data_IF_775951899057
#
_entry.id   IF_775951899057
#
_cell.length_a   1.000
_cell.length_b   1.000
_cell.length_c   1.000
_cell.angle_alpha   90.00
_cell.angle_beta   90.00
_cell.angle_gamma   90.00
#
_symmetry.space_group_name_H-M   'P 1'
#
loop_
_entity.id
_entity.type
_entity.pdbx_description
1 polymer ?
#
# COMPACT_ATOMS: atom_id res chain seq x y z
N UNK A 1 -0.23 19.91 9.76
CA UNK A 1 0.88 19.21 9.40
C UNK A 1 1.22 18.26 8.36
N UNK A 2 2.33 18.17 8.24
CA UNK A 2 3.06 18.02 6.78
C UNK A 2 3.42 16.35 6.54
N UNK A 3 2.87 15.65 5.71
CA UNK A 3 3.58 13.98 5.82
C UNK A 3 5.11 14.17 5.60
N UNK A 4 5.69 13.37 5.81
CA UNK A 4 6.84 12.92 5.15
C UNK A 4 6.75 12.58 4.08
N UNK A 5 7.44 12.76 2.53
CA UNK A 5 7.44 11.96 1.95
C UNK A 5 8.14 10.45 2.31
N UNK A 6 7.45 10.03 1.42
CA UNK A 6 8.40 8.62 1.10
C UNK A 6 9.03 8.70 0.33
N UNK A 7 10.45 7.69 0.59
CA UNK A 7 11.49 7.69 -0.30
C UNK A 7 10.94 6.27 -1.28
N UNK A 8 10.61 6.56 -2.14
CA UNK A 8 10.42 5.61 -2.79
C UNK A 8 11.32 5.24 -4.15
N UNK A 9 12.60 5.83 -3.91
CA UNK A 9 13.75 5.69 -5.22
C UNK A 9 14.24 4.86 -5.05
N UNK A 10 15.09 3.80 -4.03
CA UNK A 10 14.94 2.41 -3.64
C UNK A 10 13.95 1.21 -4.44
N UNK A 11 12.92 1.48 -4.17
CA UNK A 11 11.94 0.37 -4.81
C UNK A 11 12.10 1.11 -6.35
N UNK A 12 11.84 1.91 -6.76
CA UNK A 12 12.50 2.34 -8.18
C UNK A 12 13.35 1.92 -8.70
N UNK A 13 14.35 1.79 -8.12
CA UNK A 13 15.48 1.24 -8.42
C UNK A 13 15.32 -0.46 -8.36
N UNK A 14 14.93 -0.92 -7.57
CA UNK A 14 14.90 -2.55 -8.01
C UNK A 14 13.59 -2.92 -8.96
N UNK A 15 12.90 -1.93 -8.47
CA UNK A 15 11.99 -2.40 -9.99
C UNK A 15 12.90 -2.78 -11.27
N UNK A 16 13.61 -1.47 -11.44
CA UNK A 16 14.34 -1.12 -12.95
C UNK A 16 14.91 -2.21 -12.88
N UNK A 17 15.95 -2.82 -12.01
CA UNK A 17 16.77 -4.17 -12.47
C UNK A 17 15.91 -5.36 -12.39
N UNK A 18 14.84 -5.43 -12.13
CA UNK A 18 14.07 -6.52 -12.07
C UNK A 18 13.37 -6.75 -13.27
N UNK A 19 12.93 -5.63 -14.13
CA UNK A 19 12.73 -5.68 -15.14
C UNK A 19 13.72 -5.62 -16.42
N UNK A 20 14.99 -5.64 -15.81
CA UNK A 20 15.87 -5.31 -17.16
C UNK A 20 16.70 -7.01 -16.71
N UNK A 21 16.26 -7.95 -15.57
CA UNK A 21 16.71 -9.24 -15.52
C UNK A 21 16.02 -9.99 -16.28
N UNK A 22 14.56 -9.48 -16.28
CA UNK A 22 13.37 -10.02 -17.09
C UNK A 22 13.68 -10.36 -18.11
N UNK A 23 14.07 -9.49 -18.69
CA UNK A 23 14.39 -9.39 -20.41
C UNK A 23 15.29 -10.23 -20.72
N UNK A 24 16.18 -10.64 -19.78
CA UNK A 24 17.95 -11.04 -20.20
C UNK A 24 17.17 -12.55 -19.61
N UNK A 25 16.82 -13.14 -18.56
CA UNK A 25 15.91 -14.15 -18.50
C UNK A 25 16.57 -14.36 -17.39
N UNK A 26 17.32 -13.41 -16.71
CA UNK A 26 17.61 -14.01 -15.37
C UNK A 26 16.74 -14.44 -14.43
N UNK A 27 16.99 -15.56 -13.14
CA UNK A 27 15.64 -15.30 -12.50
C UNK A 27 16.63 -14.91 -10.92
N UNK A 28 18.04 -14.49 -10.77
CA UNK A 28 18.31 -13.69 -9.67
C UNK A 28 18.63 -12.57 -9.81
N UNK A 29 18.18 -11.74 -8.56
CA UNK A 29 18.73 -10.68 -8.15
C UNK A 29 19.49 -10.59 -7.15
N UNK A 30 20.62 -9.52 -7.12
CA UNK A 30 21.86 -9.54 -6.20
C UNK A 30 21.54 -8.33 -5.39
N UNK A 31 21.67 -8.12 -3.84
CA UNK A 31 21.86 -6.85 -3.15
C UNK A 31 22.65 -6.51 -2.63
N UNK A 32 23.30 -5.85 -2.44
CA UNK A 32 24.06 -5.37 -1.20
C UNK A 32 23.73 -4.83 -0.17
N UNK A 33 24.29 -5.25 1.30
CA UNK A 33 23.34 -5.32 2.47
C UNK A 33 22.88 -3.85 3.05
N UNK A 34 23.49 -2.69 1.86
CA UNK A 34 23.19 -1.25 2.03
C UNK A 34 21.93 -1.17 0.95
N UNK A 35 22.02 -1.80 -0.28
CA UNK A 35 20.72 -1.50 -0.52
C UNK A 35 19.16 -2.50 -0.37
N UNK A 36 20.08 -3.52 0.38
CA UNK A 36 18.20 -3.88 0.95
C UNK A 36 18.13 -3.49 1.93
N UNK A 37 18.97 -2.72 2.86
CA UNK A 37 18.62 -1.63 3.75
C UNK A 37 17.48 -0.54 3.70
N UNK A 38 17.85 0.06 2.68
CA UNK A 38 17.76 0.86 1.93
C UNK A 38 15.73 0.50 1.19
N UNK A 39 16.22 -0.65 1.16
CA UNK A 39 14.61 -1.11 0.32
C UNK A 39 13.78 -1.78 1.17
N UNK A 40 14.12 -1.95 2.55
CA UNK A 40 13.61 -2.49 3.65
C UNK A 40 12.81 -1.01 4.28
N UNK A 41 13.47 0.04 3.92
CA UNK A 41 13.15 1.32 4.77
C UNK A 41 12.20 1.76 4.49
N UNK A 42 12.24 1.92 2.78
CA UNK A 42 11.22 2.51 2.11
C UNK A 42 10.10 1.59 1.94
N UNK A 43 10.10 0.34 1.82
CA UNK A 43 8.88 -0.75 2.26
C UNK A 43 8.33 -0.71 3.30
N UNK A 44 8.83 -0.54 4.60
CA UNK A 44 8.73 -0.17 5.71
C UNK A 44 7.52 1.16 5.93
N UNK A 45 7.76 2.24 5.03
CA UNK A 45 7.65 3.14 5.14
C UNK A 45 6.25 3.74 4.08
N UNK A 46 6.45 2.47 2.81
CA UNK A 46 5.09 2.73 2.36
C UNK A 46 3.83 1.68 3.34
N UNK A 47 4.52 0.83 3.38
CA UNK A 47 3.13 -0.17 4.57
C UNK A 47 2.39 0.57 5.69
N UNK A 48 3.49 1.42 6.51
CA UNK A 48 3.51 2.17 7.57
C UNK A 48 1.93 3.43 6.53
N UNK A 49 2.37 4.27 5.68
CA UNK A 49 1.47 4.97 5.18
C UNK A 49 -0.06 4.50 4.67
N UNK A 50 0.27 3.29 4.21
CA UNK A 50 -0.86 2.60 3.77
C UNK A 50 -2.09 1.94 4.80
N UNK A 51 -1.39 1.57 6.11
CA UNK A 51 -2.03 1.38 6.90
C UNK A 51 -2.36 2.85 7.54
N UNK A 52 -1.88 3.95 7.83
CA UNK A 52 -2.39 4.80 8.36
C UNK A 52 -3.45 5.31 7.08
N UNK A 53 -3.73 5.55 6.20
CA UNK A 53 -4.20 5.58 5.16
C UNK A 53 -5.86 5.07 5.32
N UNK A 54 -5.40 3.85 5.56
CA UNK A 54 -6.94 2.87 5.94
C UNK A 54 -7.60 3.20 7.36
N UNK A 55 -6.55 3.30 7.97
CA UNK A 55 -7.64 3.81 9.45
C UNK A 55 -8.30 5.17 9.57
N UNK A 56 -7.49 6.19 8.73
CA UNK A 56 -7.70 7.62 8.25
C UNK A 56 -9.58 7.23 7.37
N UNK A 57 -9.69 6.19 6.56
CA UNK A 57 -10.29 6.08 5.62
C UNK A 57 -11.85 5.37 6.90
N UNK A 58 -11.23 4.27 7.45
CA UNK A 58 -12.30 3.82 8.58
C UNK A 58 -12.60 4.99 9.33
N UNK A 59 -11.94 5.71 9.81
CA UNK A 59 -12.46 7.07 10.76
C UNK A 59 -13.54 7.94 9.80
N UNK A 60 -12.95 8.38 8.48
CA UNK A 60 -14.27 8.83 8.03
C UNK A 60 -15.29 8.02 7.69
N UNK A 61 -15.70 7.29 7.38
CA UNK A 61 -16.40 6.24 6.85
C UNK A 61 -17.63 6.54 8.36
N UNK A 62 -16.98 6.05 9.48
CA UNK A 62 -17.69 6.01 10.94
C UNK A 62 -18.42 7.27 11.15
N UNK A 63 -17.47 8.41 10.81
CA UNK A 63 -18.21 9.26 11.08
C UNK A 63 -19.13 9.89 9.90
N UNK A 64 -18.72 9.66 8.78
CA UNK A 64 -20.37 10.40 7.97
C UNK A 64 -21.77 9.22 8.33
N UNK A 65 -21.32 8.19 8.75
CA UNK A 65 -22.27 7.46 8.60
C UNK A 65 -22.81 8.07 10.40
N UNK A 66 -22.14 8.11 11.02
CA UNK A 66 -23.13 8.95 11.95
C UNK A 66 -24.17 10.23 11.76
N UNK A 67 -23.02 10.89 10.91
CA UNK A 67 -23.47 12.37 10.68
C UNK A 67 -24.95 12.45 9.79
N UNK A 68 -24.78 11.26 8.94
CA UNK A 68 -26.20 11.42 7.96
C UNK A 68 -27.16 10.48 8.69
N UNK A 69 -26.98 9.33 9.51
CA UNK A 69 -27.75 8.73 9.98
C UNK A 69 -28.84 7.69 8.97
N UNK A 70 -28.08 8.01 7.70
CA UNK A 70 -28.58 6.99 6.62
C UNK A 70 -27.59 5.56 6.98
N UNK A 71 -28.54 4.45 7.12
CA UNK A 71 -28.10 3.13 7.26
C UNK A 71 -27.68 2.81 5.58
N UNK A 72 -26.42 2.82 5.54
CA UNK A 72 -26.18 2.13 4.53
C UNK A 72 -25.94 0.47 4.78
N UNK A 73 -26.84 0.17 3.72
CA UNK A 73 -26.96 -1.40 3.30
C UNK A 73 -26.21 -1.67 2.64
N UNK A 74 -25.27 -2.46 3.14
CA UNK A 74 -24.09 -3.03 1.77
C UNK A 74 -24.74 -4.44 1.84
N UNK A 75 -25.38 -4.01 1.49
CA UNK A 75 -24.90 -4.98 1.62
C UNK A 75 -24.58 -5.67 1.14
N UNK A 76 -25.12 -5.75 1.71
CA UNK A 76 -24.49 -6.10 1.66
C UNK A 76 -24.45 -7.01 1.30
N UNK A 77 -24.94 -6.82 1.32
CA UNK A 77 -25.06 -7.58 1.27
C UNK A 77 -24.02 -7.14 0.52
N UNK A 78 -24.61 -7.26 0.13
CA UNK A 78 -24.78 -7.62 0.05
C UNK A 78 -23.53 -7.47 -0.55
N UNK A 79 -23.23 -7.68 -0.95
CA UNK A 79 -22.46 -7.89 -1.33
C UNK A 79 -22.31 -8.75 -1.77
N UNK A 80 -22.74 -9.49 -1.57
CA UNK A 80 -22.40 -9.87 -1.32
C UNK A 80 -22.43 -10.69 -0.95
N UNK A 81 -23.17 -10.49 -1.60
CA UNK A 81 -23.44 -10.62 -1.60
C UNK A 81 -23.74 -11.92 -1.83
N UNK A 82 -23.53 -11.58 -2.13
CA UNK A 82 -23.63 -11.80 -2.43
C UNK A 82 -23.85 -12.48 -2.46
N UNK A 83 -23.81 -12.78 -2.83
CA UNK A 83 -23.83 -13.34 -2.79
C UNK A 83 -23.61 -14.14 -2.55
N UNK A 84 -23.99 -14.43 -2.93
CA UNK A 84 -23.27 -14.07 -3.09
C UNK A 84 -23.45 -14.86 -2.70
#
# INVERSE_FOLDING_TARGET
MKHSKIQTRPIEEILGRIRTLRQRGDNEIRLTAKEADKLADSLSQVMTRLVTIQEEIIEALKVAQQASTVSVEMDGGNFNQEKR
#
